data_IF_959496325019
#
_entry.id   IF_959496325019
#
_cell.length_a   1.000
_cell.length_b   1.000
_cell.length_c   1.000
_cell.angle_alpha   90.00
_cell.angle_beta   90.00
_cell.angle_gamma   90.00
#
_symmetry.space_group_name_H-M   'P 1'
#
loop_
_entity.id
_entity.type
_entity.pdbx_description
1 polymer ?
#
# COMPACT_ATOMS: atom_id res chain seq x y z
N UNK A 1 -6.25 6.18 14.29
CA UNK A 1 -7.06 5.42 13.76
C UNK A 1 -6.37 4.00 12.69
N UNK A 2 -5.62 3.61 13.45
CA UNK A 2 -4.39 3.20 12.71
C UNK A 2 -5.52 1.52 12.72
N UNK A 3 -6.23 1.34 13.75
CA UNK A 3 -7.25 0.20 13.63
C UNK A 3 -8.13 -0.28 12.27
N UNK A 4 -8.63 1.15 11.58
CA UNK A 4 -9.58 1.38 10.68
C UNK A 4 -8.95 1.04 9.12
N UNK A 5 -7.58 0.19 8.92
CA UNK A 5 -7.26 -0.29 7.72
C UNK A 5 -8.40 -1.32 7.26
N UNK A 6 -8.30 -0.84 5.45
CA UNK A 6 -8.69 -2.33 4.77
C UNK A 6 -7.90 -3.53 5.06
N UNK A 7 -7.95 -5.32 5.50
CA UNK A 7 -7.14 -6.21 5.02
C UNK A 7 -7.09 -6.04 3.94
N UNK A 8 -5.66 -6.85 3.71
CA UNK A 8 -5.50 -8.00 2.07
C UNK A 8 -4.08 -8.40 2.69
N UNK A 9 -3.85 -9.03 1.09
CA UNK A 9 -2.76 -9.88 0.84
C UNK A 9 -1.64 -8.72 -0.02
N UNK A 10 -0.38 -8.80 0.60
CA UNK A 10 0.62 -8.21 -0.73
C UNK A 10 1.05 -9.14 -1.47
N UNK A 11 0.60 -9.00 -2.76
CA UNK A 11 0.57 -9.80 -3.98
C UNK A 11 2.52 -9.19 -4.58
N UNK A 12 2.41 -8.17 -5.11
CA UNK A 12 3.70 -7.36 -5.31
C UNK A 12 4.16 -6.37 -4.77
N UNK A 13 5.82 -6.06 -4.89
CA UNK A 13 6.71 -5.15 -3.99
C UNK A 13 7.62 -4.96 -5.43
N UNK A 14 7.73 -3.54 -5.37
CA UNK A 14 8.65 -3.00 -5.89
C UNK A 14 9.47 -1.41 -5.95
N UNK A 15 10.78 -1.62 -5.42
CA UNK A 15 11.35 -0.89 -4.91
C UNK A 15 12.22 0.12 -5.49
N UNK A 16 11.90 1.76 -5.36
CA UNK A 16 11.91 2.61 -6.31
C UNK A 16 12.87 3.60 -5.07
N UNK A 17 14.26 3.17 -4.94
CA UNK A 17 15.26 4.39 -4.20
C UNK A 17 14.53 4.28 -2.85
N UNK A 18 14.01 5.53 -2.35
CA UNK A 18 13.27 5.55 -0.84
C UNK A 18 11.75 5.31 -0.95
N UNK A 19 11.16 4.72 -1.90
CA UNK A 19 10.01 4.74 -1.93
C UNK A 19 9.61 2.94 -2.15
N UNK A 20 8.72 2.20 -2.07
CA UNK A 20 7.94 0.52 -2.25
C UNK A 20 6.44 0.96 -2.95
N UNK A 21 6.66 0.64 -4.16
CA UNK A 21 5.55 0.36 -4.66
C UNK A 21 4.60 -1.23 -4.69
N UNK A 22 3.64 -1.02 -3.66
CA UNK A 22 2.90 -2.56 -3.23
C UNK A 22 1.88 -2.74 -3.80
N UNK A 23 1.63 -3.92 -4.53
CA UNK A 23 0.19 -4.23 -4.71
C UNK A 23 -0.16 -5.18 -3.96
N UNK A 24 -1.73 -4.75 -3.82
CA UNK A 24 -2.93 -5.27 -2.16
C UNK A 24 -3.75 -5.70 -2.90
N UNK A 25 -3.51 -6.98 -2.84
CA UNK A 25 -4.85 -7.71 -3.12
C UNK A 25 -5.97 -8.08 -1.97
N UNK A 26 -7.17 -7.06 -1.46
CA UNK A 26 -8.06 -6.71 -0.63
C UNK A 26 -8.60 -7.99 -0.68
N UNK A 27 -9.61 -8.59 0.56
CA UNK A 27 -10.15 -9.34 0.57
C UNK A 27 -11.24 -9.75 0.03
N UNK A 28 -11.77 -8.55 -0.14
CA UNK A 28 -12.66 -8.56 -1.63
C UNK A 28 -12.74 -8.87 -2.87
N UNK A 29 -11.51 -9.32 -3.11
CA UNK A 29 -10.97 -9.29 -4.56
C UNK A 29 -10.30 -8.05 -5.28
N UNK A 30 -11.08 -6.97 -4.82
CA UNK A 30 -10.07 -5.60 -5.10
C UNK A 30 -8.61 -5.66 -5.08
N UNK A 31 -7.89 -5.15 -6.19
CA UNK A 31 -5.89 -4.58 -6.21
C UNK A 31 -6.23 -3.19 -6.03
N UNK A 32 -5.61 -3.07 -4.84
CA UNK A 32 -4.97 -1.70 -4.73
C UNK A 32 -3.88 -1.34 -4.89
N UNK A 33 -2.81 -0.48 -5.64
CA UNK A 33 -1.85 -0.27 -5.64
C UNK A 33 -1.30 1.31 -4.68
N UNK A 34 -0.60 0.92 -3.46
CA UNK A 34 -0.29 1.61 -2.50
C UNK A 34 1.26 1.92 -2.63
N UNK A 35 1.92 3.44 -2.53
CA UNK A 35 2.95 3.96 -2.51
C UNK A 35 3.02 4.31 -1.51
N UNK A 36 4.36 3.81 -0.86
CA UNK A 36 4.86 4.24 0.74
C UNK A 36 6.41 4.79 0.16
N UNK A 37 6.98 5.73 1.16
CA UNK A 37 8.11 6.07 1.64
C UNK A 37 8.48 4.71 3.14
N UNK A 38 10.09 4.47 2.88
CA UNK A 38 10.74 3.76 3.42
C UNK A 38 11.88 4.18 3.76
N UNK A 39 12.73 3.75 5.32
CA UNK A 39 13.91 4.02 5.38
C UNK A 39 14.65 2.82 5.42
N UNK A 40 15.42 2.67 4.54
CA UNK A 40 16.36 1.62 3.65
C UNK A 40 17.32 1.64 4.67
N UNK A 41 17.46 2.13 5.88
CA UNK A 41 18.42 1.92 7.15
C UNK A 41 17.90 0.79 7.97
N UNK A 42 16.47 0.88 8.47
CA UNK A 42 15.57 0.07 9.16
C UNK A 42 15.45 -1.10 8.91
N UNK A 43 16.47 -2.00 9.98
CA UNK A 43 16.20 -3.54 9.64
C UNK A 43 15.23 -4.12 9.93
N UNK A 44 14.05 -3.56 10.38
CA UNK A 44 12.56 -4.26 10.80
C UNK A 44 11.83 -3.91 9.54
N UNK A 45 12.15 -3.38 8.36
CA UNK A 45 11.45 -3.22 7.35
C UNK A 45 11.86 -4.12 6.02
N UNK A 46 10.66 -5.50 6.25
CA UNK A 46 10.48 -6.15 5.08
C UNK A 46 8.92 -7.14 4.69
N UNK A 47 8.32 -6.40 3.92
CA UNK A 47 7.24 -6.43 3.38
C UNK A 47 7.61 -7.64 2.85
N UNK A 48 7.29 -8.68 3.41
CA UNK A 48 7.17 -10.18 2.48
C UNK A 48 5.77 -10.46 1.51
N UNK A 49 5.78 -11.05 0.42
CA UNK A 49 4.94 -11.51 -0.48
C UNK A 49 4.17 -12.34 0.07
N UNK A 50 2.99 -12.28 0.31
CA UNK A 50 1.63 -13.46 0.92
C UNK A 50 1.53 -12.90 2.20
N UNK A 51 2.45 -11.68 2.62
CA UNK A 51 1.90 -10.97 4.46
C UNK A 51 0.65 -10.54 4.01
N UNK A 52 -0.16 -10.74 5.41
CA UNK A 52 -1.34 -9.84 5.76
C UNK A 52 -1.10 -8.66 6.08
N UNK A 53 -1.46 -7.79 5.42
CA UNK A 53 -1.46 -6.76 5.75
C UNK A 53 -2.89 -5.41 5.89
N UNK A 54 -2.52 -4.75 6.26
CA UNK A 54 -4.24 -3.66 6.71
C UNK A 54 -3.23 -1.94 5.94
N UNK A 55 -4.17 -1.84 5.12
CA UNK A 55 -4.08 -0.83 4.39
C UNK A 55 -5.10 0.69 4.42
N UNK A 56 -4.00 1.88 5.02
CA UNK A 56 -5.48 2.91 5.40
C UNK A 56 -4.33 3.92 4.65
N UNK A 57 -5.32 5.20 4.58
CA UNK A 57 -5.04 6.62 3.78
C UNK A 57 -4.88 7.36 4.64
N UNK A 58 -4.02 8.90 4.33
CA UNK A 58 -3.97 9.99 5.36
C UNK A 58 -5.15 10.63 4.77
N UNK A 59 -6.10 11.05 5.22
CA UNK A 59 -7.44 11.63 5.58
C UNK A 59 -7.48 12.84 4.51
N UNK A 60 -8.23 13.17 3.17
CA UNK A 60 -8.00 14.06 2.75
C UNK A 60 -6.76 13.94 1.93
N UNK A 61 -6.47 12.71 1.57
CA UNK A 61 -5.18 12.38 0.38
C UNK A 61 -5.97 11.91 -1.05
N UNK A 62 -7.23 11.86 -1.21
CA UNK A 62 -7.96 11.79 -2.07
C UNK A 62 -8.24 12.64 -3.61
N UNK A 63 -7.13 12.89 -4.51
CA UNK A 63 -7.29 13.40 -5.51
C UNK A 63 -8.34 12.62 -6.61
N UNK A 64 -9.46 13.17 -7.21
CA UNK A 64 -10.61 12.58 -7.71
C UNK A 64 -10.76 13.65 -9.27
N UNK A 65 -10.02 13.28 -10.80
CA UNK A 65 -9.96 13.88 -11.71
C UNK A 65 -10.86 13.28 -12.48
N UNK A 66 -11.52 13.94 -13.70
CA UNK A 66 -12.59 14.27 -14.26
C UNK A 66 -12.17 13.01 -14.98
N UNK A 67 -13.52 11.76 -15.69
CA UNK A 67 -13.06 11.06 -16.48
C UNK A 67 -12.53 11.25 -17.67
N UNK A 68 -13.51 12.71 -18.25
CA UNK A 68 -13.24 13.20 -19.25
C UNK A 68 -12.88 14.33 -19.22
N UNK A 69 -11.50 14.67 -19.81
CA UNK A 69 -10.89 16.19 -20.24
C UNK A 69 -11.29 16.32 -21.57
#
# INVERSE_FOLDING_TARGET
DAEQGLPGTLVERNYKGSTVDALIRLDDGQDVLANRFFDADDPEFDYRLGDTVKISWVKDSEWLLPADA
#
